data_IF_339533217259
#
_entry.id   IF_339533217259
#
_cell.length_a   1.000
_cell.length_b   1.000
_cell.length_c   1.000
_cell.angle_alpha   90.00
_cell.angle_beta   90.00
_cell.angle_gamma   90.00
#
_symmetry.space_group_name_H-M   'P 1'
#
loop_
_entity.id
_entity.type
_entity.pdbx_description
1 polymer ?
#
# COMPACT_ATOMS: atom_id res chain seq x y z
N UNK A 1 -2.28 -27.18 -8.85
CA UNK A 1 -2.62 -27.16 -7.23
C UNK A 1 -2.04 -25.65 -6.83
N UNK A 2 -3.54 -25.67 -6.29
CA UNK A 2 -3.70 -24.10 -5.28
C UNK A 2 -2.85 -23.78 -4.68
N UNK A 3 -2.13 -22.85 -4.48
CA UNK A 3 -0.94 -21.81 -3.87
C UNK A 3 -1.83 -21.63 -2.45
N UNK A 4 -3.15 -21.99 -2.33
CA UNK A 4 -4.01 -21.96 -0.90
C UNK A 4 -3.99 -23.27 -0.10
N UNK A 5 -3.50 -24.32 -1.05
CA UNK A 5 -3.33 -25.58 0.07
C UNK A 5 -1.72 -26.01 0.61
N UNK A 6 -0.75 -24.38 0.17
CA UNK A 6 0.28 -25.17 0.44
C UNK A 6 0.98 -24.89 2.08
N UNK A 7 1.61 -25.38 2.68
CA UNK A 7 1.94 -24.95 4.35
C UNK A 7 2.30 -23.97 4.23
N UNK A 8 2.18 -23.36 5.29
CA UNK A 8 3.01 -21.78 5.39
C UNK A 8 4.68 -21.66 5.50
N UNK A 9 5.72 -22.50 5.00
CA UNK A 9 6.70 -22.49 5.19
C UNK A 9 6.82 -22.92 3.29
N UNK A 10 5.74 -23.79 3.06
CA UNK A 10 6.39 -23.26 0.98
C UNK A 10 5.97 -22.35 0.77
N UNK A 11 4.99 -21.46 1.11
CA UNK A 11 4.20 -20.53 0.78
C UNK A 11 5.14 -19.35 0.59
N UNK A 12 5.83 -18.87 2.21
CA UNK A 12 7.23 -18.28 2.19
C UNK A 12 8.07 -18.74 1.21
N UNK A 13 8.16 -19.71 0.85
CA UNK A 13 9.24 -19.97 -0.29
C UNK A 13 9.65 -19.65 -1.12
N UNK A 14 8.06 -19.89 -1.83
CA UNK A 14 7.42 -19.27 -3.16
C UNK A 14 7.59 -18.32 -3.42
N UNK A 15 6.99 -16.97 -2.56
CA UNK A 15 6.89 -15.86 -2.25
C UNK A 15 8.32 -15.19 -2.45
N UNK A 16 9.18 -15.93 -1.79
CA UNK A 16 10.93 -15.59 -1.82
C UNK A 16 11.46 -15.91 -3.45
N UNK A 17 10.73 -16.62 -4.19
CA UNK A 17 11.42 -17.55 -5.42
C UNK A 17 10.84 -16.38 -6.47
N UNK A 18 9.61 -15.40 -5.91
CA UNK A 18 8.58 -14.46 -6.94
C UNK A 18 9.72 -13.08 -6.98
N UNK A 19 10.51 -13.08 -8.13
CA UNK A 19 11.45 -12.06 -8.49
C UNK A 19 11.35 -11.08 -9.47
N UNK A 20 11.50 -10.00 -9.81
CA UNK A 20 11.78 -9.09 -11.36
C UNK A 20 10.54 -9.22 -12.10
N UNK A 21 9.43 -8.97 -11.19
CA UNK A 21 8.23 -9.29 -11.65
C UNK A 21 8.03 -8.01 -13.07
N UNK A 22 8.86 -6.86 -13.35
CA UNK A 22 8.61 -5.52 -13.82
C UNK A 22 9.01 -6.39 -15.15
N UNK A 23 9.83 -7.37 -15.08
CA UNK A 23 10.58 -7.69 -16.58
C UNK A 23 9.52 -8.83 -17.03
N UNK A 24 8.80 -9.46 -16.18
CA UNK A 24 8.27 -10.52 -16.76
C UNK A 24 6.68 -10.19 -16.80
N UNK A 25 6.10 -8.82 -16.03
CA UNK A 25 5.17 -8.47 -16.83
C UNK A 25 4.83 -7.79 -16.24
N UNK A 26 5.29 -6.09 -16.76
CA UNK A 26 5.62 -4.52 -16.52
C UNK A 26 4.44 -4.10 -16.07
N UNK A 27 3.05 -4.77 -16.65
CA UNK A 27 1.41 -4.08 -15.45
C UNK A 27 1.72 -4.76 -14.20
N UNK A 28 1.61 -5.72 -14.02
CA UNK A 28 1.86 -6.17 -12.89
C UNK A 28 2.44 -6.11 -11.88
N UNK A 29 3.91 -5.94 -12.45
CA UNK A 29 5.19 -5.39 -11.58
C UNK A 29 4.53 -3.68 -11.09
N UNK A 30 4.14 -3.00 -11.77
CA UNK A 30 4.18 -1.40 -11.37
C UNK A 30 2.66 -1.64 -10.92
N UNK A 31 1.77 -2.52 -11.08
CA UNK A 31 0.07 -2.50 -10.33
C UNK A 31 0.34 -3.10 -8.74
N UNK A 32 1.64 -3.95 -8.64
CA UNK A 32 2.44 -4.34 -7.15
C UNK A 32 2.46 -3.22 -6.27
N UNK A 33 3.47 -2.35 -7.03
CA UNK A 33 4.75 -1.57 -6.67
C UNK A 33 3.48 -0.04 -6.11
N UNK A 34 2.38 0.00 -7.07
CA UNK A 34 1.87 1.66 -6.97
C UNK A 34 1.12 0.63 -5.93
N UNK A 35 0.49 -0.44 -5.86
CA UNK A 35 -0.43 -0.96 -4.31
C UNK A 35 0.20 -1.02 -3.03
N UNK A 36 1.32 -1.28 -3.35
CA UNK A 36 2.22 -1.14 -1.62
C UNK A 36 2.51 0.47 -1.47
N UNK A 37 2.73 0.88 -2.51
CA UNK A 37 3.36 2.24 -1.88
C UNK A 37 1.79 2.76 -1.04
N UNK A 38 0.73 2.74 -1.97
CA UNK A 38 -0.76 3.07 -1.76
C UNK A 38 -1.00 2.68 -0.59
N UNK A 39 -1.25 1.45 -0.10
CA UNK A 39 -1.05 1.42 1.43
C UNK A 39 -0.17 1.35 2.27
N UNK A 40 0.63 1.60 2.28
CA UNK A 40 2.32 2.37 2.94
C UNK A 40 2.06 3.80 3.35
N UNK A 41 1.00 4.31 2.70
CA UNK A 41 0.76 5.54 3.19
C UNK A 41 2.12 6.81 2.60
N UNK A 42 2.01 6.31 1.00
CA UNK A 42 3.20 7.22 0.51
C UNK A 42 2.24 8.31 -0.01
N UNK A 43 3.07 9.75 -0.17
CA UNK A 43 2.19 10.64 -1.28
C UNK A 43 2.63 10.41 -2.21
N UNK A 44 1.04 10.43 -3.11
CA UNK A 44 0.22 10.90 -2.65
C UNK A 44 -1.47 10.63 -2.41
N UNK A 45 -1.05 9.29 -2.22
CA UNK A 45 -2.42 7.92 -2.20
C UNK A 45 -2.93 9.09 -0.70
N UNK A 46 -4.23 8.79 -0.68
CA UNK A 46 -5.44 8.91 0.49
C UNK A 46 -5.48 8.34 2.08
N UNK A 47 -4.36 7.36 1.77
CA UNK A 47 -4.07 7.09 3.18
C UNK A 47 -2.74 7.92 4.17
N UNK A 48 -1.63 8.23 3.38
CA UNK A 48 -0.95 9.23 3.90
C UNK A 48 -1.60 10.61 4.78
N UNK A 49 -2.90 10.78 4.11
CA UNK A 49 -3.28 11.99 4.87
C UNK A 49 -3.78 11.85 5.96
N UNK A 50 -4.54 10.74 6.15
CA UNK A 50 -4.63 9.98 7.74
C UNK A 50 -3.71 9.45 8.31
N UNK A 51 -2.68 9.16 7.68
CA UNK A 51 -1.54 8.94 8.87
C UNK A 51 -0.77 10.03 9.16
N UNK A 52 -0.85 10.93 8.14
CA UNK A 52 -0.38 12.22 8.69
C UNK A 52 -1.42 13.37 9.64
N UNK A 53 -2.78 12.69 9.88
CA UNK A 53 -3.62 13.30 10.24
C UNK A 53 -3.13 12.78 11.67
N UNK A 54 -3.59 11.23 11.59
CA UNK A 54 -3.21 11.03 12.85
C UNK A 54 -1.84 11.20 13.85
N UNK A 55 -0.47 11.69 13.31
CA UNK A 55 0.37 11.70 13.65
C UNK A 55 0.42 13.29 14.30
N UNK A 56 -0.10 13.89 13.44
CA UNK A 56 0.02 15.85 13.98
C UNK A 56 -1.21 16.08 15.06
N UNK A 57 -2.11 14.97 15.43
CA UNK A 57 -2.72 14.84 16.21
C UNK A 57 -1.84 14.16 17.60
N UNK A 58 -1.50 13.57 17.36
CA UNK A 58 -0.97 12.47 18.08
C UNK A 58 0.45 13.48 18.81
N UNK A 59 0.67 14.17 18.28
CA UNK A 59 1.87 15.49 18.39
C UNK A 59 1.49 16.91 19.02
N UNK A 60 0.12 16.92 19.28
CA UNK A 60 -0.44 17.77 19.79
C UNK A 60 -1.05 17.57 21.50
N UNK A 61 -1.93 15.92 21.36
CA UNK A 61 -2.17 15.65 22.15
C UNK A 61 -1.79 14.40 23.42
N UNK A 62 -0.38 13.84 22.53
CA UNK A 62 0.17 12.84 23.87
C UNK A 62 1.47 13.23 22.56
N UNK A 63 2.36 14.16 22.71
CA UNK A 63 4.00 14.66 22.37
C UNK A 63 5.05 13.63 22.54
N UNK A 64 5.21 13.25 23.70
CA UNK A 64 5.43 11.63 24.06
C UNK A 64 5.45 10.39 23.51
N UNK A 65 4.68 10.04 22.74
CA UNK A 65 3.91 9.23 22.21
C UNK A 65 4.46 8.83 20.48
N UNK A 66 4.15 10.12 20.06
CA UNK A 66 4.78 10.63 18.49
C UNK A 66 6.28 10.01 18.05
N UNK A 67 7.14 10.28 18.77
CA UNK A 67 8.41 9.35 18.46
C UNK A 67 8.17 8.26 17.96
N UNK A 68 7.26 7.13 19.13
CA UNK A 68 7.11 5.79 18.96
C UNK A 68 6.23 5.12 18.04
N UNK A 69 5.39 6.50 18.05
CA UNK A 69 4.14 5.81 16.58
C UNK A 69 5.00 6.40 15.21
N UNK A 70 6.06 7.43 15.20
CA UNK A 70 6.88 7.16 13.57
C UNK A 70 7.94 6.21 13.50
N UNK A 71 8.64 5.27 14.50
CA UNK A 71 9.62 4.05 15.02
C UNK A 71 8.58 3.23 14.37
N UNK A 72 7.30 3.07 15.13
CA UNK A 72 6.32 1.32 14.29
C UNK A 72 5.78 1.83 12.72
N UNK A 73 5.96 3.20 12.48
CA UNK A 73 5.23 3.11 10.77
C UNK A 73 6.17 3.45 9.95
N UNK A 74 7.73 3.69 10.15
CA UNK A 74 8.98 3.59 9.57
C UNK A 74 9.43 2.03 9.80
N UNK A 75 9.08 1.09 10.72
CA UNK A 75 9.18 0.21 11.00
C UNK A 75 8.02 -0.96 10.01
N UNK A 76 7.08 -0.46 9.77
CA UNK A 76 6.05 -0.94 9.03
C UNK A 76 6.58 -1.06 7.67
N UNK A 77 7.05 0.29 7.69
CA UNK A 77 7.12 0.63 5.80
C UNK A 77 8.43 -0.13 5.57
N UNK A 78 9.54 -0.14 6.48
CA UNK A 78 10.64 -0.60 6.10
C UNK A 78 10.70 -2.70 5.62
N UNK A 79 9.67 -2.69 6.52
CA UNK A 79 9.22 -4.15 6.09
C UNK A 79 8.73 -4.95 5.09
N UNK A 80 7.76 -4.14 4.86
CA UNK A 80 6.60 -4.38 3.79
C UNK A 80 7.42 -4.20 2.40
N UNK A 81 8.44 -2.84 2.45
CA UNK A 81 8.81 -2.51 1.66
C UNK A 81 9.74 -3.78 1.06
N UNK A 82 10.92 -3.97 1.87
CA UNK A 82 11.93 -4.75 1.41
C UNK A 82 11.65 -6.07 1.05
N UNK A 83 10.58 -5.85 1.07
CA UNK A 83 9.91 -7.40 0.41
C UNK A 83 9.23 -7.65 -1.15
N UNK A 84 8.77 -6.49 -1.01
CA UNK A 84 8.09 -5.73 -2.19
C UNK A 84 9.19 -5.24 -3.29
N UNK A 85 10.16 -4.45 -2.72
CA UNK A 85 11.17 -4.69 -3.81
C UNK A 85 11.75 -5.20 -4.58
N UNK A 86 12.57 -6.44 -3.60
CA UNK A 86 12.90 -7.75 -4.81
C UNK A 86 11.79 -8.38 -5.56
N UNK A 87 10.65 -8.68 -5.21
CA UNK A 87 9.72 -9.19 -5.66
C UNK A 87 9.25 -8.24 -6.85
N UNK A 88 9.58 -7.42 -7.29
CA UNK A 88 8.70 -6.10 -8.62
C UNK A 88 10.47 -6.41 -9.06
N UNK A 89 12.01 -5.44 -8.79
CA UNK A 89 13.05 -5.16 -9.29
C UNK A 89 13.62 -6.48 -9.56
N UNK A 90 14.34 -7.47 -8.65
CA UNK A 90 14.58 -8.55 -8.76
C UNK A 90 15.43 -9.10 -9.86
N UNK A 91 16.18 -9.54 -10.27
CA UNK A 91 16.78 -10.92 -11.12
C UNK A 91 16.02 -11.88 -10.92
N UNK A 92 15.35 -12.06 -12.27
CA UNK A 92 15.06 -13.21 -12.91
C UNK A 92 15.07 -13.54 -14.44
N UNK A 93 14.87 -15.03 -14.33
CA UNK A 93 15.62 -15.71 -15.71
C UNK A 93 14.29 -15.82 -16.12
N UNK A 94 12.99 -15.62 -15.68
CA UNK A 94 11.93 -16.18 -15.98
C UNK A 94 11.52 -15.53 -17.88
N UNK A 95 10.76 -15.54 -18.72
CA UNK A 95 10.60 -15.16 -19.63
C UNK A 95 9.14 -14.32 -19.83
N UNK A 96 9.17 -13.43 -20.01
CA UNK A 96 8.46 -12.16 -20.48
C UNK A 96 6.77 -12.99 -20.63
N UNK A 97 5.93 -12.67 -19.70
CA UNK A 97 4.60 -13.35 -20.44
C UNK A 97 3.78 -12.59 -21.37
N UNK A 98 3.61 -13.70 -22.51
CA UNK A 98 3.04 -13.14 -24.24
C UNK A 98 1.56 -13.21 -23.61
N UNK A 99 0.75 -12.56 -22.64
CA UNK A 99 -0.54 -12.05 -22.76
C UNK A 99 -0.38 -12.02 -21.23
N UNK A 100 -0.03 -10.37 -20.91
CA UNK A 100 -0.05 -9.78 -19.22
C UNK A 100 -1.80 -10.19 -18.97
N UNK A 101 -2.10 -10.24 -17.64
CA UNK A 101 -3.39 -10.02 -17.27
C UNK A 101 -4.15 -8.57 -17.14
N UNK A 102 -5.33 -8.63 -17.57
CA UNK A 102 -6.13 -7.19 -17.56
C UNK A 102 -5.59 -6.65 -16.46
N UNK A 103 -5.28 -5.56 -16.11
CA UNK A 103 -5.64 -4.96 -14.46
C UNK A 103 -6.35 -3.65 -14.52
N UNK A 104 -7.26 -3.57 -15.29
CA UNK A 104 -7.86 -2.20 -15.13
C UNK A 104 -8.35 -2.35 -13.93
N UNK A 105 -9.14 -3.27 -13.48
CA UNK A 105 -9.76 -2.90 -12.12
C UNK A 105 -8.65 -2.28 -11.37
N UNK A 106 -7.31 -2.52 -10.83
CA UNK A 106 -6.03 -2.49 -10.17
C UNK A 106 -6.00 -0.88 -10.14
N UNK A 107 -5.32 -0.60 -11.35
CA UNK A 107 -5.25 0.55 -11.72
C UNK A 107 -6.37 1.45 -11.67
N UNK A 108 -7.76 1.36 -11.76
CA UNK A 108 -9.06 1.89 -11.83
C UNK A 108 -9.13 2.36 -10.04
N UNK A 109 -8.58 1.32 -9.05
CA UNK A 109 -8.71 1.45 -7.90
C UNK A 109 -7.44 2.56 -7.25
N UNK A 110 -6.12 2.41 -7.80
CA UNK A 110 -5.15 3.30 -7.68
C UNK A 110 -5.49 4.38 -8.02
N UNK A 111 -5.87 4.63 -9.16
CA UNK A 111 -6.29 6.27 -9.76
C UNK A 111 -7.54 6.93 -8.44
N UNK A 112 -8.49 5.78 -7.80
CA UNK A 112 -9.34 6.21 -7.30
C UNK A 112 -8.96 6.64 -5.63
N UNK A 113 -8.08 5.89 -5.22
CA UNK A 113 -7.08 6.07 -4.10
C UNK A 113 -6.06 7.61 -4.40
N UNK A 114 -5.43 7.72 -5.45
CA UNK A 114 -4.79 9.39 -5.59
C UNK A 114 -5.58 10.01 -5.74
N UNK A 115 -7.03 10.18 -6.62
CA UNK A 115 -7.74 11.10 -6.44
C UNK A 115 -7.93 11.65 -4.84
N UNK A 116 -8.13 10.66 -4.25
CA UNK A 116 -8.71 11.10 -2.55
C UNK A 116 -7.74 11.29 -1.73
N UNK A 117 -6.70 11.03 -2.35
CA UNK A 117 -5.55 11.61 -1.78
C UNK A 117 -4.85 12.90 -1.90
N UNK A 118 -5.41 13.14 -3.08
CA UNK A 118 -5.17 14.64 -3.82
C UNK A 118 -6.71 15.47 -3.41
N UNK A 119 -7.52 15.50 -3.07
CA UNK A 119 -8.78 16.04 -3.34
C UNK A 119 -9.94 15.14 -2.80
N UNK A 120 -10.21 15.84 -1.47
CA UNK A 120 -11.76 15.37 -0.96
C UNK A 120 -12.73 16.21 -1.66
N UNK A 121 -13.93 15.36 -2.27
CA UNK A 121 -15.06 16.33 -2.27
C UNK A 121 -15.80 16.53 -1.31
N UNK A 122 -15.97 17.82 -1.55
CA UNK A 122 -16.87 18.69 -0.32
C UNK A 122 -18.30 17.83 0.10
N UNK A 123 -18.72 17.17 -0.32
CA UNK A 123 -19.88 16.12 0.04
C UNK A 123 -19.33 15.07 1.28
N UNK A 124 -18.09 14.52 0.82
CA UNK A 124 -17.17 13.56 1.29
C UNK A 124 -16.86 14.49 3.16
N UNK A 125 -16.43 15.51 2.42
CA UNK A 125 -15.65 16.44 4.10
C UNK A 125 -17.47 16.39 4.79
N UNK A 126 -18.13 17.04 4.31
CA UNK A 126 -19.49 16.96 5.09
C UNK A 126 -19.75 15.86 5.65
N UNK A 127 -19.93 14.24 5.24
CA UNK A 127 -19.78 13.16 5.97
C UNK A 127 -18.87 12.87 7.51
N UNK A 128 -17.93 13.18 6.58
CA UNK A 128 -16.43 13.36 7.85
C UNK A 128 -16.95 14.00 8.85
N UNK A 129 -17.47 15.16 8.77
CA UNK A 129 -17.72 16.29 9.83
C UNK A 129 -18.82 15.61 10.35
N UNK A 130 -19.82 15.50 9.85
CA UNK A 130 -20.93 14.83 10.42
C UNK A 130 -21.17 13.40 11.20
N UNK A 131 -19.92 12.33 10.96
CA UNK A 131 -19.74 11.34 11.61
C UNK A 131 -18.82 11.81 12.76
N UNK A 132 -18.26 12.72 12.70
CA UNK A 132 -17.35 13.23 13.72
C UNK A 132 -18.18 13.68 15.01
N UNK A 133 -19.07 14.63 14.68
CA UNK A 133 -19.95 15.16 15.94
C UNK A 133 -20.38 14.10 16.43
N UNK A 134 -21.25 13.19 15.91
CA UNK A 134 -21.60 12.11 16.47
C UNK A 134 -21.11 10.94 17.08
N UNK A 135 -19.61 11.08 17.19
CA UNK A 135 -18.61 10.45 18.07
C UNK A 135 -17.97 11.05 19.13
N UNK A 136 -18.20 12.47 18.45
CA UNK A 136 -17.00 13.51 19.79
C UNK A 136 -18.13 14.28 20.26
N UNK A 137 -19.54 14.48 20.73
CA UNK A 137 -20.64 15.16 21.26
C UNK A 137 -20.85 14.81 22.42
#
# INVERSE_FOLDING_TARGET
VEIVDLPAGERAQLMDEIRGLIRVSPTVGWGLMLGALAILGMPPFGVFASEFLIVTTAMRDHPWATPFLLIALGLAFASVFSRVQPMVFGETNVKPLAHPPALIPVFLHLALGLMLGLYIPPYLDAWYREAARMIGG
#
